data_IF_479682265450
#
_entry.id   IF_479682265450
#
_cell.length_a   1.000
_cell.length_b   1.000
_cell.length_c   1.000
_cell.angle_alpha   90.00
_cell.angle_beta   90.00
_cell.angle_gamma   90.00
#
_symmetry.space_group_name_H-M   'P 1'
#
loop_
_entity.id
_entity.type
_entity.pdbx_description
1 polymer ?
#
# COMPACT_ATOMS: atom_id res chain seq x y z
N UNK A 1 5.29 6.15 31.49
CA UNK A 1 6.77 4.69 30.74
C UNK A 1 6.67 5.19 29.31
N UNK A 2 8.12 5.40 28.77
CA UNK A 2 8.09 5.62 27.32
C UNK A 2 8.24 4.34 26.66
N UNK A 3 6.81 4.45 25.39
CA UNK A 3 6.60 2.59 24.58
C UNK A 3 8.10 3.02 24.01
N UNK A 4 8.29 1.76 23.57
CA UNK A 4 9.17 1.07 22.97
C UNK A 4 8.93 0.84 21.62
N UNK A 5 9.42 2.03 20.62
CA UNK A 5 9.23 2.06 19.08
C UNK A 5 10.47 1.28 18.18
N UNK A 6 9.99 1.33 17.18
CA UNK A 6 11.07 1.12 16.00
C UNK A 6 10.51 1.64 14.65
N UNK A 7 11.54 1.32 13.45
CA UNK A 7 11.59 1.81 12.11
C UNK A 7 12.47 0.86 11.71
N UNK A 8 12.16 0.24 10.76
CA UNK A 8 13.18 -0.47 9.67
C UNK A 8 12.97 -0.30 8.41
N UNK A 9 13.50 -0.01 7.25
CA UNK A 9 13.83 0.50 6.39
C UNK A 9 14.23 0.22 4.81
N UNK A 10 14.29 0.55 3.83
CA UNK A 10 15.16 0.16 3.00
C UNK A 10 16.83 0.40 2.94
N UNK A 11 17.69 -0.12 3.12
CA UNK A 11 18.74 0.05 2.43
C UNK A 11 19.40 1.70 1.81
N UNK A 12 18.46 1.83 0.55
CA UNK A 12 18.81 3.23 0.51
C UNK A 12 17.34 2.86 -0.69
N UNK A 13 17.38 4.62 -0.62
CA UNK A 13 16.24 5.04 -1.81
C UNK A 13 16.66 6.32 -2.74
N UNK A 14 16.35 6.10 -4.13
CA UNK A 14 16.70 6.77 -4.85
C UNK A 14 15.11 7.46 -5.69
N UNK A 15 15.28 8.94 -5.61
CA UNK A 15 13.71 9.21 -5.80
C UNK A 15 14.59 10.69 -7.83
N UNK A 16 13.25 10.81 -8.26
CA UNK A 16 13.83 12.08 -8.68
C UNK A 16 13.73 11.84 -10.26
N UNK A 17 14.41 12.91 -10.83
CA UNK A 17 15.04 12.76 -11.95
C UNK A 17 16.06 11.95 -12.64
N UNK A 18 16.35 10.29 -13.20
CA UNK A 18 17.49 9.54 -13.40
C UNK A 18 17.37 8.90 -12.15
N UNK A 19 16.47 8.49 -11.26
CA UNK A 19 16.75 7.59 -9.85
C UNK A 19 16.85 6.40 -10.86
N UNK A 20 16.24 6.13 -12.15
CA UNK A 20 16.43 4.64 -13.02
C UNK A 20 17.90 4.20 -12.89
N UNK A 21 19.05 5.19 -13.14
CA UNK A 21 19.86 5.16 -13.79
C UNK A 21 21.00 4.29 -12.36
N UNK A 22 20.57 4.29 -11.44
CA UNK A 22 20.56 3.52 -9.88
C UNK A 22 20.98 1.87 -9.75
N UNK A 23 19.77 1.82 -10.50
CA UNK A 23 19.45 0.16 -11.39
C UNK A 23 21.19 -0.97 -11.33
N UNK A 24 21.39 0.18 -12.48
CA UNK A 24 22.82 -0.20 -13.12
C UNK A 24 23.97 -0.16 -12.16
N UNK A 25 23.91 0.87 -11.38
CA UNK A 25 25.33 1.18 -10.56
C UNK A 25 24.98 0.16 -9.22
N UNK A 26 23.99 0.02 -8.88
CA UNK A 26 23.14 -1.50 -7.94
C UNK A 26 23.76 -2.66 -8.58
N UNK A 27 23.44 -2.98 -9.77
CA UNK A 27 23.69 -4.17 -10.11
C UNK A 27 25.32 -4.28 -10.25
N UNK A 28 25.97 -3.25 -11.00
CA UNK A 28 27.56 -3.86 -10.61
C UNK A 28 28.33 -3.41 -9.20
N UNK A 29 27.61 -3.13 -8.08
CA UNK A 29 28.53 -2.65 -7.12
C UNK A 29 27.93 -3.75 -6.08
N UNK A 30 27.12 -4.50 -6.09
CA UNK A 30 25.93 -5.87 -5.68
C UNK A 30 27.33 -7.29 -6.57
N UNK A 31 27.88 -7.06 -7.69
CA UNK A 31 29.07 -7.94 -8.86
C UNK A 31 28.03 -8.61 -9.10
N UNK A 32 26.72 -8.78 -9.29
CA UNK A 32 25.49 -9.47 -9.30
C UNK A 32 25.50 -10.26 -10.96
N UNK A 33 25.50 -10.87 -11.69
CA UNK A 33 25.55 -11.79 -12.86
C UNK A 33 24.43 -12.27 -13.50
N UNK A 34 23.20 -12.24 -12.81
CA UNK A 34 21.80 -12.49 -13.14
C UNK A 34 20.95 -12.18 -12.68
N UNK A 35 20.06 -11.12 -13.18
CA UNK A 35 18.68 -10.74 -12.35
C UNK A 35 17.51 -11.43 -12.63
N UNK A 36 16.95 -11.36 -11.77
CA UNK A 36 15.17 -11.80 -11.93
C UNK A 36 14.51 -10.44 -12.09
N UNK A 37 13.51 -9.96 -13.17
CA UNK A 37 13.10 -8.79 -13.42
C UNK A 37 11.78 -9.35 -13.28
N UNK A 38 10.50 -9.12 -11.98
CA UNK A 38 9.55 -8.99 -12.07
C UNK A 38 8.34 -7.94 -12.40
N UNK A 39 7.81 -8.14 -13.38
CA UNK A 39 7.09 -7.64 -14.32
C UNK A 39 5.47 -8.09 -13.97
N UNK A 40 4.24 -7.36 -14.68
CA UNK A 40 3.15 -8.22 -15.14
C UNK A 40 2.96 -7.30 -16.76
N UNK A 41 1.84 -8.49 -17.35
CA UNK A 41 1.49 -7.99 -18.63
C UNK A 41 1.62 -6.62 -18.62
N UNK A 42 0.27 -6.31 -17.84
CA UNK A 42 -0.21 -5.06 -17.77
C UNK A 42 1.06 -3.35 -17.94
N UNK A 43 1.84 -4.09 -17.64
CA UNK A 43 3.01 -3.01 -17.17
C UNK A 43 4.21 -3.21 -18.93
N UNK A 44 4.34 -4.13 -18.78
CA UNK A 44 4.70 -4.86 -20.23
C UNK A 44 3.62 -3.82 -21.50
N UNK A 45 2.58 -3.84 -21.54
CA UNK A 45 1.94 -3.49 -22.65
C UNK A 45 1.68 -2.13 -22.69
N UNK A 46 1.62 -1.06 -21.28
CA UNK A 46 1.92 -0.30 -21.08
C UNK A 46 3.58 0.49 -21.34
N UNK A 47 4.34 -0.36 -21.83
CA UNK A 47 5.58 0.09 -22.12
C UNK A 47 6.65 0.53 -21.09
N UNK A 48 6.05 0.59 -19.17
CA UNK A 48 6.68 0.95 -18.48
C UNK A 48 7.99 0.09 -18.52
N UNK A 49 7.90 -1.38 -18.79
CA UNK A 49 9.26 -1.97 -18.20
C UNK A 49 10.43 -2.04 -18.97
N UNK A 50 10.05 -1.28 -20.13
CA UNK A 50 11.22 -0.88 -20.57
C UNK A 50 12.42 0.43 -20.03
N UNK A 51 12.26 1.31 -19.55
CA UNK A 51 12.82 2.01 -18.60
C UNK A 51 14.02 0.81 -17.34
N UNK A 52 13.33 0.17 -16.66
CA UNK A 52 14.35 -0.58 -15.74
C UNK A 52 15.00 -1.47 -16.39
N UNK A 53 14.42 -2.23 -17.51
CA UNK A 53 15.08 -3.25 -18.63
C UNK A 53 16.12 -2.95 -19.21
N UNK A 54 16.04 -1.42 -19.61
CA UNK A 54 17.29 -0.72 -20.17
C UNK A 54 18.29 -0.52 -19.06
N UNK A 55 18.02 -0.26 -18.46
CA UNK A 55 19.30 0.22 -16.89
C UNK A 55 19.53 -1.54 -16.66
N UNK A 56 18.73 -2.56 -16.50
CA UNK A 56 19.58 -3.34 -16.49
C UNK A 56 20.73 -4.08 -17.78
N UNK A 57 20.17 -3.93 -18.84
CA UNK A 57 20.91 -3.77 -20.03
C UNK A 57 22.34 -3.64 -20.37
N UNK A 58 22.01 -2.29 -19.50
CA UNK A 58 23.53 -1.35 -19.28
C UNK A 58 24.52 -1.96 -18.40
N UNK A 59 24.10 -2.36 -17.56
CA UNK A 59 25.27 -3.12 -16.44
C UNK A 59 25.82 -4.12 -16.84
N UNK A 60 25.10 -4.98 -18.05
CA UNK A 60 26.09 -5.99 -18.61
C UNK A 60 25.25 -7.65 -17.81
N UNK A 61 24.38 -7.40 -16.86
CA UNK A 61 23.98 -8.71 -16.06
C UNK A 61 23.34 -9.36 -17.39
N UNK A 62 23.16 -10.84 -17.08
CA UNK A 62 21.93 -11.52 -17.75
C UNK A 62 20.82 -11.61 -17.11
N UNK A 63 19.64 -11.30 -17.89
CA UNK A 63 18.63 -11.27 -16.93
C UNK A 63 17.35 -12.10 -17.35
N UNK A 64 16.43 -12.54 -16.73
CA UNK A 64 15.27 -13.56 -16.60
C UNK A 64 13.88 -12.51 -16.21
N UNK A 65 12.86 -12.43 -17.46
CA UNK A 65 12.04 -11.87 -17.05
C UNK A 65 10.80 -13.09 -16.60
N UNK A 66 9.86 -12.60 -15.68
CA UNK A 66 8.75 -13.31 -14.63
C UNK A 66 7.93 -12.25 -14.91
N UNK A 67 6.93 -12.39 -15.86
CA UNK A 67 5.47 -11.88 -15.95
C UNK A 67 4.01 -12.22 -15.94
N UNK A 68 4.02 -13.64 -15.57
CA UNK A 68 3.03 -14.36 -15.63
C UNK A 68 2.29 -14.22 -14.47
N UNK A 69 1.99 -12.83 -13.84
CA UNK A 69 1.39 -13.09 -12.24
C UNK A 69 0.06 -12.26 -12.64
N UNK A 70 -1.18 -13.15 -12.29
CA UNK A 70 -1.95 -12.56 -12.17
C UNK A 70 -2.60 -11.43 -11.32
N UNK A 71 -3.25 -10.43 -11.76
CA UNK A 71 -4.40 -9.25 -10.50
C UNK A 71 -4.14 -10.16 -9.38
N UNK A 72 -4.13 -9.54 -8.38
CA UNK A 72 -4.35 -10.13 -6.94
C UNK A 72 -4.35 -11.60 -6.34
N UNK A 73 -2.70 -12.22 -6.81
CA UNK A 73 -2.36 -12.80 -7.01
C UNK A 73 -2.81 -14.14 -5.29
N UNK A 74 -3.39 -15.20 -5.97
CA UNK A 74 -3.14 -16.10 -4.75
C UNK A 74 -1.87 -16.60 -4.47
N UNK A 75 -1.71 -17.25 -3.01
CA UNK A 75 -1.01 -17.84 -2.68
C UNK A 75 -0.23 -19.14 -3.72
N UNK A 76 -1.23 -19.98 -3.97
CA UNK A 76 -0.75 -21.08 -5.07
C UNK A 76 0.01 -20.19 -6.07
N UNK A 77 -0.68 -19.08 -6.74
CA UNK A 77 0.09 -18.33 -8.18
C UNK A 77 1.28 -17.86 -8.18
N UNK A 78 1.77 -17.24 -6.50
CA UNK A 78 2.55 -16.90 -6.08
C UNK A 78 3.90 -17.83 -6.10
N UNK A 79 3.62 -19.27 -5.24
CA UNK A 79 4.13 -20.41 -5.69
C UNK A 79 4.93 -20.28 -6.96
N UNK A 80 3.85 -20.61 -7.65
CA UNK A 80 4.18 -21.22 -8.58
C UNK A 80 5.27 -20.55 -9.42
N UNK A 81 5.21 -18.59 -9.27
CA UNK A 81 6.06 -17.90 -9.97
C UNK A 81 7.54 -17.56 -9.24
N UNK A 82 7.41 -18.06 -8.12
CA UNK A 82 8.46 -18.13 -7.26
C UNK A 82 9.02 -19.81 -7.46
N UNK A 83 8.68 -20.84 -7.78
CA UNK A 83 9.32 -22.23 -8.15
C UNK A 83 9.77 -21.91 -9.56
N UNK A 84 9.49 -21.18 -10.62
CA UNK A 84 9.90 -20.67 -12.06
C UNK A 84 11.06 -19.98 -11.74
N UNK A 85 10.93 -18.76 -10.76
CA UNK A 85 12.28 -17.69 -10.26
C UNK A 85 13.38 -19.18 -10.17
N UNK A 86 13.37 -19.92 -8.97
CA UNK A 86 14.42 -20.65 -8.15
C UNK A 86 15.34 -21.02 -9.54
N UNK A 87 14.04 -21.43 -10.63
CA UNK A 87 15.24 -22.37 -11.86
C UNK A 87 15.85 -21.30 -12.42
N UNK A 88 15.59 -19.82 -12.74
CA UNK A 88 16.81 -19.04 -13.06
C UNK A 88 17.91 -18.78 -12.67
N UNK A 89 18.13 -19.21 -11.27
CA UNK A 89 19.62 -19.16 -11.18
C UNK A 89 19.96 -17.70 -10.25
N UNK A 90 19.39 -16.47 -10.26
CA UNK A 90 19.80 -15.10 -10.62
C UNK A 90 20.03 -14.90 -9.12
N UNK A 91 20.53 -13.95 -8.74
CA UNK A 91 21.19 -13.80 -8.05
C UNK A 91 20.95 -12.20 -7.22
N UNK A 92 20.25 -11.64 -7.97
CA UNK A 92 19.43 -10.27 -7.90
C UNK A 92 17.86 -10.31 -8.43
N UNK A 93 17.27 -9.38 -7.31
CA UNK A 93 16.03 -9.36 -8.11
C UNK A 93 15.52 -7.75 -8.02
N UNK A 94 15.27 -7.64 -9.59
CA UNK A 94 14.56 -6.10 -9.76
C UNK A 94 13.32 -6.27 -10.41
N UNK A 95 12.44 -5.46 -9.39
CA UNK A 95 10.83 -5.74 -9.67
C UNK A 95 10.17 -4.59 -9.76
N UNK A 96 9.45 -4.19 -11.02
CA UNK A 96 9.08 -3.52 -11.88
C UNK A 96 7.30 -3.31 -11.84
N UNK A 97 6.53 -2.83 -10.89
CA UNK A 97 5.22 -3.15 -10.73
C UNK A 97 4.04 -2.63 -9.85
N UNK A 98 2.93 -2.81 -9.68
CA UNK A 98 2.07 -2.51 -8.66
C UNK A 98 2.12 -3.47 -7.45
N UNK A 99 1.47 -3.22 -6.38
CA UNK A 99 1.61 -3.61 -4.69
C UNK A 99 1.89 -5.26 -5.21
N UNK A 100 0.71 -6.16 -6.14
CA UNK A 100 1.11 -7.42 -6.62
C UNK A 100 2.55 -7.94 -7.21
N UNK A 101 2.83 -7.38 -7.73
CA UNK A 101 4.30 -7.43 -8.64
C UNK A 101 5.62 -7.39 -7.26
N UNK A 102 5.68 -6.43 -6.72
CA UNK A 102 6.45 -5.84 -5.37
C UNK A 102 5.97 -7.39 -4.43
N UNK A 103 5.01 -7.41 -3.93
CA UNK A 103 4.82 -8.52 -2.94
C UNK A 103 5.36 -9.85 -3.38
N UNK A 104 5.26 -10.27 -4.78
CA UNK A 104 5.75 -11.20 -5.40
C UNK A 104 7.21 -11.47 -5.27
N UNK A 105 7.73 -10.18 -5.80
CA UNK A 105 9.25 -9.94 -5.58
C UNK A 105 9.72 -10.30 -4.20
N UNK A 106 9.28 -9.62 -3.14
CA UNK A 106 9.47 -9.70 -1.96
C UNK A 106 9.85 -11.60 -1.35
N UNK A 107 8.30 -11.63 -1.32
CA UNK A 107 8.28 -13.64 -1.13
C UNK A 107 9.83 -14.41 -1.37
N UNK A 108 9.89 -14.01 -3.56
CA UNK A 108 10.61 -14.94 -3.89
C UNK A 108 11.83 -14.63 -3.05
N UNK A 109 12.16 -13.18 -2.81
CA UNK A 109 13.24 -12.91 -2.17
C UNK A 109 14.37 -13.51 -0.77
N UNK A 110 12.91 -14.46 -0.18
CA UNK A 110 13.10 -14.94 1.07
C UNK A 110 12.64 -16.72 0.75
N UNK A 111 12.35 -17.20 -0.46
CA UNK A 111 11.83 -18.41 -0.76
C UNK A 111 13.22 -18.92 -1.48
N UNK A 112 14.23 -18.64 -1.26
CA UNK A 112 15.32 -19.31 -2.41
C UNK A 112 15.76 -20.35 -1.53
N UNK A 113 14.79 -21.22 -1.18
CA UNK A 113 15.01 -22.33 -0.07
C UNK A 113 14.21 -23.45 -0.25
N UNK A 114 14.12 -24.79 -0.02
CA UNK A 114 13.44 -26.09 -0.06
C UNK A 114 12.60 -25.89 1.20
N UNK A 115 13.10 -25.40 1.92
CA UNK A 115 12.59 -25.77 3.56
C UNK A 115 11.17 -25.40 4.02
N UNK A 116 10.88 -24.64 3.62
CA UNK A 116 9.40 -23.83 3.14
C UNK A 116 8.93 -23.28 1.95
N UNK A 117 7.50 -22.99 1.36
CA UNK A 117 6.75 -22.04 1.03
C UNK A 117 6.22 -21.18 0.86
N UNK A 118 5.17 -20.38 0.26
CA UNK A 118 4.06 -19.72 0.13
C UNK A 118 3.56 -19.95 1.62
N UNK A 119 2.57 -21.24 1.08
CA UNK A 119 1.61 -21.53 2.12
C UNK A 119 2.55 -21.68 3.76
N UNK A 120 3.76 -22.17 3.93
CA UNK A 120 4.10 -22.55 5.58
C UNK A 120 4.17 -20.86 5.89
N UNK A 121 4.71 -19.93 5.05
CA UNK A 121 4.81 -18.26 5.20
C UNK A 121 3.52 -17.89 5.73
N UNK A 122 2.50 -18.41 5.43
CA UNK A 122 1.14 -18.09 5.62
C UNK A 122 0.47 -18.49 6.94
N UNK A 123 1.25 -19.45 7.41
CA UNK A 123 0.59 -19.76 8.86
C UNK A 123 2.25 -19.50 10.17
N UNK A 124 3.19 -19.66 9.32
CA UNK A 124 4.22 -19.11 10.32
C UNK A 124 5.15 -18.01 9.45
N UNK A 125 5.25 -16.88 9.29
CA UNK A 125 6.24 -15.97 8.41
C UNK A 125 7.29 -15.67 9.29
N UNK A 126 7.43 -15.68 10.46
CA UNK A 126 8.56 -15.77 11.26
C UNK A 126 9.89 -16.62 11.00
N UNK A 127 9.63 -18.06 9.82
CA UNK A 127 10.59 -18.63 8.98
C UNK A 127 11.39 -17.97 7.89
N UNK A 128 10.88 -16.87 7.61
CA UNK A 128 11.45 -15.88 6.19
C UNK A 128 12.69 -15.79 6.46
N UNK A 129 13.84 -16.02 5.89
CA UNK A 129 15.24 -15.51 6.01
C UNK A 129 15.14 -14.75 4.41
N UNK A 130 15.47 -13.46 4.42
CA UNK A 130 16.29 -12.88 3.50
C UNK A 130 17.65 -13.90 2.77
N UNK A 131 17.38 -14.36 1.14
CA UNK A 131 17.96 -15.10 0.75
C UNK A 131 18.60 -13.84 -0.20
N UNK A 132 17.77 -13.12 -0.88
CA UNK A 132 18.34 -12.24 -2.48
C UNK A 132 18.45 -10.92 -1.95
N UNK A 133 19.42 -10.23 -2.47
CA UNK A 133 18.89 -8.57 -2.65
C UNK A 133 17.56 -8.16 -3.54
N UNK A 134 17.12 -7.25 -3.40
CA UNK A 134 16.11 -6.71 -4.15
C UNK A 134 15.76 -5.19 -4.48
N UNK A 135 15.45 -4.99 -5.32
CA UNK A 135 15.15 -3.41 -5.73
C UNK A 135 13.48 -3.63 -6.38
N UNK A 136 13.20 -2.54 -5.54
CA UNK A 136 11.68 -2.16 -6.00
C UNK A 136 11.69 -0.70 -6.58
N UNK A 137 10.29 -1.09 -7.83
CA UNK A 137 10.20 -0.26 -8.66
C UNK A 137 8.74 0.19 -8.50
N UNK A 138 8.20 1.21 -7.95
CA UNK A 138 6.56 1.11 -8.03
C UNK A 138 6.02 1.61 -8.96
N UNK A 139 4.87 1.42 -9.68
CA UNK A 139 4.10 2.13 -10.60
C UNK A 139 2.59 2.50 -10.38
N UNK A 140 2.88 2.72 -9.06
CA UNK A 140 1.60 3.50 -8.52
C UNK A 140 1.82 3.80 -7.43
N UNK A 141 1.21 5.25 -7.06
CA UNK A 141 1.41 6.22 -5.86
C UNK A 141 0.22 5.41 -4.90
N UNK A 142 0.34 4.53 -4.61
CA UNK A 142 -0.89 3.68 -3.55
C UNK A 142 -0.26 3.10 -2.17
N UNK A 143 -0.30 1.69 -2.76
CA UNK A 143 0.50 0.64 -1.57
C UNK A 143 1.56 0.62 -0.53
N UNK A 144 2.58 1.15 -1.01
CA UNK A 144 3.78 2.04 -0.38
C UNK A 144 4.52 0.17 0.14
N UNK A 145 4.35 -0.37 -0.94
CA UNK A 145 4.27 -2.48 -0.71
C UNK A 145 6.29 -2.51 -0.91
N UNK A 146 6.70 -1.33 -1.58
CA UNK A 146 8.14 -0.72 -1.79
C UNK A 146 8.73 -1.06 -0.25
N UNK A 147 8.42 -0.45 0.52
CA UNK A 147 9.00 -0.30 1.70
C UNK A 147 8.06 -0.76 2.94
N UNK A 148 6.96 -1.30 3.14
CA UNK A 148 6.62 -2.44 3.64
C UNK A 148 7.62 -3.80 3.79
N UNK A 149 7.31 -4.30 5.05
CA UNK A 149 7.51 -5.76 5.28
C UNK A 149 6.43 -6.72 5.26
N UNK A 150 5.39 -6.16 4.14
CA UNK A 150 4.18 -7.13 4.36
C UNK A 150 4.55 -7.39 2.83
N UNK A 151 3.63 -8.87 2.30
CA UNK A 151 3.52 -9.35 1.68
C UNK A 151 1.74 -9.93 1.05
N UNK A 152 0.94 -9.76 0.60
CA UNK A 152 -0.14 -9.81 0.56
C UNK A 152 -0.76 -10.39 -0.55
N UNK A 153 -1.44 -12.31 -0.45
CA UNK A 153 -1.61 -12.71 -1.24
C UNK A 153 -2.63 -13.17 -1.01
N UNK A 154 -3.76 -13.49 -1.80
CA UNK A 154 -5.33 -14.05 -1.42
C UNK A 154 -5.00 -15.59 -1.26
N UNK A 155 -6.14 -15.99 -0.20
CA UNK A 155 -6.24 -17.49 0.00
C UNK A 155 -7.35 -17.62 0.19
N UNK A 156 -7.92 -18.65 -1.22
CA UNK A 156 -9.15 -18.80 -1.90
C UNK A 156 -9.97 -19.09 -1.19
N UNK A 157 -9.76 -20.13 -0.12
CA UNK A 157 -10.03 -21.22 0.45
C UNK A 157 -10.80 -20.68 2.06
N UNK A 158 -10.31 -19.47 1.90
CA UNK A 158 -10.60 -18.58 3.34
C UNK A 158 -11.64 -17.02 2.62
N UNK A 159 -11.88 -17.57 1.78
CA UNK A 159 -12.47 -15.67 0.38
C UNK A 159 -12.03 -14.34 1.05
N UNK A 160 -10.04 -14.89 1.63
CA UNK A 160 -9.61 -13.46 2.53
C UNK A 160 -8.74 -13.53 1.58
N UNK A 161 -7.85 -11.99 1.85
CA UNK A 161 -6.30 -11.60 1.78
C UNK A 161 -5.75 -11.97 2.94
N UNK A 162 -4.87 -12.48 2.93
CA UNK A 162 -3.81 -12.19 4.17
C UNK A 162 -1.88 -11.93 3.89
N UNK A 163 -2.14 -11.14 4.79
CA UNK A 163 -0.46 -10.69 4.90
C UNK A 163 0.28 -11.23 5.68
N UNK A 164 1.15 -11.45 5.13
CA UNK A 164 2.45 -12.45 5.60
C UNK A 164 3.70 -11.18 5.88
N UNK A 165 3.91 -11.37 7.35
CA UNK A 165 4.69 -9.69 7.74
C UNK A 165 6.20 -10.56 8.13
N UNK A 166 7.19 -10.16 7.59
CA UNK A 166 8.62 -10.29 8.23
C UNK A 166 9.21 -9.54 7.82
N UNK A 167 10.31 -9.08 8.44
CA UNK A 167 11.03 -7.77 8.60
C UNK A 167 12.29 -8.17 7.06
N UNK A 168 12.14 -9.61 6.78
CA UNK A 168 13.26 -9.60 5.88
C UNK A 168 12.79 -9.57 3.92
N UNK A 169 11.56 -9.16 4.50
CA UNK A 169 10.96 -8.95 3.25
C UNK A 169 11.16 -7.19 2.76
N UNK A 170 11.90 -6.43 3.71
CA UNK A 170 11.82 -5.07 3.08
C UNK A 170 13.28 -5.29 2.18
N UNK A 171 13.00 -4.36 1.02
CA UNK A 171 13.41 -4.23 0.13
C UNK A 171 15.00 -3.78 0.57
N UNK A 172 15.99 -4.23 -0.30
CA UNK A 172 17.30 -3.23 -0.12
C UNK A 172 17.24 -1.61 -0.79
N UNK A 173 16.82 -1.94 -1.90
CA UNK A 173 17.04 -0.76 -2.60
C UNK A 173 14.99 -0.35 -2.93
N UNK A 174 14.88 0.69 -3.42
CA UNK A 174 14.06 1.63 -3.93
C UNK A 174 14.18 2.87 -4.73
N UNK A 175 13.69 2.72 -6.13
CA UNK A 175 13.48 3.87 -7.00
C UNK A 175 12.21 4.24 -7.06
N UNK A 176 11.99 5.29 -6.85
CA UNK A 176 11.12 6.45 -7.07
C UNK A 176 11.35 7.28 -8.00
N UNK A 177 10.51 6.33 -9.25
CA UNK A 177 10.01 7.97 -10.34
C UNK A 177 9.12 7.90 -11.07
N UNK A 178 8.80 9.11 -11.21
CA UNK A 178 7.25 9.34 -11.46
C UNK A 178 7.34 9.39 -13.18
N UNK A 179 7.95 9.11 -13.73
CA UNK A 179 7.81 8.32 -15.10
C UNK A 179 6.50 7.31 -15.09
N UNK A 180 7.26 6.13 -14.10
CA UNK A 180 6.28 5.08 -14.01
C UNK A 180 5.19 5.22 -13.65
N UNK A 181 4.70 6.64 -13.18
CA UNK A 181 3.08 6.76 -13.07
C UNK A 181 2.18 8.01 -13.53
N UNK A 182 3.26 8.21 -14.99
CA UNK A 182 2.73 9.53 -15.68
C UNK A 182 1.52 8.88 -16.65
N UNK A 183 1.36 7.66 -17.13
CA UNK A 183 0.15 7.35 -18.20
C UNK A 183 -0.62 6.69 -16.65
N UNK A 184 -0.69 6.46 -15.61
CA UNK A 184 -0.91 5.91 -15.15
C UNK A 184 -2.85 6.01 -15.18
N UNK A 185 -3.91 5.27 -15.56
CA UNK A 185 -5.53 5.19 -15.83
C UNK A 185 -6.02 6.50 -14.42
N UNK A 186 -6.60 7.11 -14.88
CA UNK A 186 -7.51 7.98 -13.64
C UNK A 186 -8.29 7.30 -12.34
N UNK A 187 -8.67 6.17 -12.87
CA UNK A 187 -9.45 5.32 -12.12
C UNK A 187 -8.14 4.46 -10.97
N UNK A 188 -7.75 4.24 -11.28
CA UNK A 188 -6.19 3.39 -10.96
C UNK A 188 -5.58 4.34 -10.14
N UNK A 189 -5.16 5.98 -10.57
CA UNK A 189 -3.95 6.50 -9.83
C UNK A 189 -5.28 7.31 -8.82
N UNK A 190 -6.70 7.56 -9.01
CA UNK A 190 -7.57 7.64 -7.86
C UNK A 190 -7.83 6.65 -7.00
N UNK A 191 -7.64 5.36 -6.85
CA UNK A 191 -8.17 4.78 -6.09
C UNK A 191 -6.44 4.33 -5.41
N UNK A 192 -5.64 4.36 -5.90
CA UNK A 192 -4.58 3.87 -5.15
C UNK A 192 -4.10 5.16 -4.13
N UNK A 193 -4.34 6.21 -4.67
CA UNK A 193 -3.90 7.88 -3.89
C UNK A 193 -5.00 7.80 -2.52
N UNK A 194 -6.40 7.36 -2.82
CA UNK A 194 -6.97 7.52 -1.96
C UNK A 194 -6.34 6.04 -0.93
N UNK A 195 -6.04 4.99 -1.43
CA UNK A 195 -5.78 3.69 -0.41
C UNK A 195 -3.91 4.56 0.24
N UNK A 196 -3.44 5.11 -0.52
CA UNK A 196 -2.52 5.96 0.57
C UNK A 196 -2.78 7.02 1.22
N UNK A 197 -3.90 7.54 1.25
CA UNK A 197 -4.58 8.79 1.91
C UNK A 197 -5.08 7.54 3.43
N UNK A 198 -5.81 6.73 3.25
CA UNK A 198 -6.45 5.94 4.48
C UNK A 198 -4.90 5.66 5.15
N UNK A 199 -3.77 4.64 4.46
CA UNK A 199 -2.38 4.51 5.20
C UNK A 199 -1.99 5.86 5.97
N UNK A 200 -1.96 7.13 5.56
CA UNK A 200 -1.79 7.80 6.50
C UNK A 200 -2.62 8.08 7.71
N UNK A 201 -3.82 8.52 7.45
CA UNK A 201 -4.41 9.03 8.34
C UNK A 201 -4.90 7.86 9.33
N UNK A 202 -4.88 6.51 9.18
CA UNK A 202 -4.89 5.51 10.12
C UNK A 202 -3.91 5.31 10.77
N UNK A 203 -2.15 5.35 10.09
CA UNK A 203 -1.28 5.36 10.85
C UNK A 203 -1.26 6.08 12.32
N UNK A 204 -1.73 7.60 11.87
CA UNK A 204 -1.82 8.74 12.66
C UNK A 204 -2.78 8.72 14.07
N UNK A 205 -3.55 8.39 13.29
CA UNK A 205 -4.93 8.13 14.33
C UNK A 205 -4.97 6.76 15.18
N UNK A 206 -3.75 5.99 14.66
CA UNK A 206 -4.34 4.69 15.11
C UNK A 206 -3.60 4.53 16.89
N UNK A 207 -3.77 3.40 17.70
CA UNK A 207 -2.77 3.08 18.86
C UNK A 207 -1.60 3.70 19.20
N UNK A 208 -1.02 2.68 18.01
CA UNK A 208 0.26 2.07 17.64
C UNK A 208 1.64 3.65 17.11
N UNK A 209 0.39 4.56 17.40
CA UNK A 209 0.75 6.06 16.35
C UNK A 209 1.99 6.34 17.44
N UNK A 210 3.54 6.83 16.86
CA UNK A 210 4.49 7.13 17.52
C UNK A 210 5.51 8.07 16.28
N UNK A 211 6.13 8.61 17.05
CA UNK A 211 7.09 9.69 16.15
C UNK A 211 7.49 9.44 14.80
N UNK A 212 8.34 8.25 14.88
CA UNK A 212 8.24 7.70 13.51
C UNK A 212 7.03 7.57 12.78
N UNK A 213 5.95 6.93 12.62
CA UNK A 213 4.39 6.94 12.30
C UNK A 213 4.23 8.44 11.89
N UNK A 214 4.49 9.31 12.94
CA UNK A 214 3.80 10.60 12.88
C UNK A 214 4.45 11.51 11.85
N UNK A 215 5.50 11.57 11.91
CA UNK A 215 6.74 12.54 11.12
C UNK A 215 6.07 11.75 9.71
N UNK A 216 6.22 10.57 9.03
CA UNK A 216 5.69 9.85 7.59
C UNK A 216 4.33 10.20 7.71
N UNK A 217 3.59 10.14 8.24
CA UNK A 217 1.98 10.09 8.13
C UNK A 217 1.33 11.37 7.99
N UNK A 218 2.08 12.58 8.87
CA UNK A 218 1.31 13.58 8.45
C UNK A 218 2.00 14.63 7.75
N UNK A 219 3.18 14.44 7.25
CA UNK A 219 3.91 14.45 5.80
C UNK A 219 3.20 13.86 4.63
N UNK A 220 3.03 12.72 4.22
CA UNK A 220 2.47 11.93 3.36
C UNK A 220 1.13 12.92 3.37
N UNK A 221 -0.08 13.08 5.07
CA UNK A 221 -0.99 13.72 4.71
C UNK A 221 -1.27 15.13 3.96
N UNK A 222 -0.13 16.03 4.04
CA UNK A 222 -0.11 17.17 3.84
C UNK A 222 0.29 17.27 2.14
N UNK A 223 0.86 15.89 1.85
CA UNK A 223 1.42 15.81 0.21
C UNK A 223 -0.16 15.12 -0.66
N UNK A 224 -0.71 14.79 -0.03
CA UNK A 224 -1.89 13.92 -0.41
C UNK A 224 -3.07 15.13 -0.68
N UNK A 225 -3.30 15.52 0.25
CA UNK A 225 -4.34 16.36 0.45
C UNK A 225 -4.19 17.95 -0.65
N UNK A 226 -2.96 17.95 -0.94
CA UNK A 226 -2.75 19.18 -1.88
C UNK A 226 -2.31 19.11 -2.87
N UNK A 227 -2.07 17.30 -3.72
CA UNK A 227 -1.98 17.16 -4.79
C UNK A 227 -2.65 16.23 -5.59
N UNK A 228 -3.34 15.26 -4.84
CA UNK A 228 -4.20 14.33 -5.48
C UNK A 228 -5.13 14.28 -6.88
N UNK A 229 -5.69 15.35 -6.18
CA UNK A 229 -6.83 15.71 -7.46
C UNK A 229 -6.33 16.19 -8.58
N UNK A 230 -5.25 17.03 -8.72
CA UNK A 230 -4.28 17.42 -9.80
C UNK A 230 -3.84 16.11 -10.75
N UNK A 231 -2.62 15.56 -10.03
CA UNK A 231 -1.89 14.67 -10.60
C UNK A 231 -2.88 13.58 -10.87
N UNK A 232 -4.33 13.28 -10.78
CA UNK A 232 -5.80 12.66 -11.34
C UNK A 232 -5.92 13.27 -12.44
N UNK A 233 -6.21 14.44 -12.11
CA UNK A 233 -6.96 15.28 -13.91
C UNK A 233 -6.54 15.67 -14.48
N UNK A 234 -4.99 15.82 -14.12
CA UNK A 234 -3.83 16.42 -15.50
C UNK A 234 -2.99 15.87 -15.68
N UNK A 235 -2.85 15.30 -16.64
CA UNK A 235 -1.68 14.21 -17.32
C UNK A 235 -0.66 14.63 -17.08
N UNK A 236 -0.01 16.02 -17.31
CA UNK A 236 1.17 16.28 -17.33
C UNK A 236 1.61 17.12 -15.97
N UNK A 237 0.93 16.83 -14.93
CA UNK A 237 1.24 17.03 -13.67
C UNK A 237 2.25 16.45 -12.71
N UNK A 238 3.37 16.76 -13.34
CA UNK A 238 4.06 15.46 -13.34
C UNK A 238 4.94 15.94 -11.49
N UNK A 239 4.79 17.00 -11.40
CA UNK A 239 5.80 17.31 -10.09
C UNK A 239 4.72 16.77 -9.20
N UNK A 240 3.22 16.95 -9.35
CA UNK A 240 2.31 16.53 -8.34
C UNK A 240 2.50 15.31 -8.76
N UNK A 241 2.12 14.44 -9.65
CA UNK A 241 2.65 12.59 -9.36
C UNK A 241 3.82 12.18 -8.71
N UNK A 242 5.18 13.00 -8.58
CA UNK A 242 6.24 13.18 -7.94
C UNK A 242 5.81 13.24 -6.74
N UNK A 243 5.05 14.09 -6.12
CA UNK A 243 4.37 14.31 -4.88
C UNK A 243 3.46 12.89 -4.64
N UNK A 244 2.83 12.49 -5.11
CA UNK A 244 1.89 11.32 -4.73
C UNK A 244 2.52 10.01 -4.60
N UNK A 245 3.94 9.65 -5.36
CA UNK A 245 4.70 8.57 -5.11
C UNK A 245 5.78 8.88 -4.07
N UNK A 246 5.59 9.82 -3.66
CA UNK A 246 6.57 10.20 -2.36
C UNK A 246 5.45 10.18 -1.13
N UNK A 247 4.50 10.54 -1.23
CA UNK A 247 3.60 10.48 -0.15
C UNK A 247 3.09 8.76 0.20
N UNK A 248 2.55 7.94 -1.15
CA UNK A 248 2.41 6.64 -0.89
C UNK A 248 3.43 5.85 -0.14
N UNK A 249 5.40 6.34 -0.76
CA UNK A 249 6.59 5.49 -0.02
C UNK A 249 6.17 6.58 1.92
N UNK A 250 6.14 7.18 2.29
CA UNK A 250 5.93 8.20 3.33
C UNK A 250 4.67 7.08 4.20
N UNK A 251 3.47 6.76 3.43
CA UNK A 251 2.44 5.88 4.05
C UNK A 251 2.81 4.75 4.24
N UNK A 252 3.91 4.10 3.53
CA UNK A 252 4.41 2.45 3.85
C UNK A 252 5.39 2.36 4.71
N UNK A 253 6.25 3.78 4.99
CA UNK A 253 7.11 4.04 6.32
C UNK A 253 6.08 4.00 7.67
N UNK A 254 5.35 4.83 7.74
CA UNK A 254 4.19 4.73 8.49
C UNK A 254 3.59 3.67 8.87
N UNK A 255 3.10 2.16 8.05
CA UNK A 255 2.65 1.42 7.88
C UNK A 255 3.55 0.47 9.09
N UNK A 256 5.12 0.46 8.50
CA UNK A 256 6.04 -0.26 9.03
C UNK A 256 5.95 0.29 10.69
N UNK A 257 6.06 1.58 10.66
CA UNK A 257 6.31 1.95 12.03
C UNK A 257 5.03 1.50 12.99
N UNK A 258 3.66 1.75 12.63
CA UNK A 258 2.34 1.50 13.46
C UNK A 258 1.36 0.96 12.81
N UNK A 259 1.37 0.05 11.91
CA UNK A 259 -0.09 -0.44 11.49
C UNK A 259 -0.89 0.55 10.64
N UNK A 260 -1.95 0.42 9.99
CA UNK A 260 -3.57 0.47 9.73
C UNK A 260 -4.14 -0.15 10.68
N UNK A 261 -5.69 0.61 10.33
CA UNK A 261 -6.64 0.32 11.67
C UNK A 261 -8.09 -0.13 10.99
N UNK A 262 -9.06 0.35 11.55
CA UNK A 262 -10.68 -0.41 11.24
C UNK A 262 -10.68 -0.25 9.19
N UNK A 263 -10.33 1.46 8.79
CA UNK A 263 -10.57 1.17 7.67
C UNK A 263 -10.00 -0.09 6.59
N UNK A 264 -8.86 -0.53 6.93
CA UNK A 264 -8.48 -1.66 6.24
C UNK A 264 -9.35 -2.40 6.74
N UNK A 265 -9.33 -2.67 8.00
CA UNK A 265 -9.59 -3.91 8.88
C UNK A 265 -11.39 -4.42 7.84
N UNK A 266 -11.84 -3.69 7.51
CA UNK A 266 -13.71 -3.55 7.24
C UNK A 266 -13.46 -3.59 5.36
N UNK A 267 -12.02 -2.97 5.27
CA UNK A 267 -12.49 -3.27 3.61
C UNK A 267 -12.08 -4.68 3.24
N UNK A 268 -11.22 -5.43 3.65
CA UNK A 268 -10.74 -7.04 3.37
C UNK A 268 -11.92 -7.72 3.11
N UNK A 269 -12.95 -7.75 3.29
CA UNK A 269 -14.06 -8.51 3.27
C UNK A 269 -14.69 -8.29 2.03
N UNK A 270 -14.94 -6.77 1.29
CA UNK A 270 -15.13 -6.29 -0.13
C UNK A 270 -14.61 -6.83 -0.73
N UNK A 271 -12.81 -6.85 -0.81
CA UNK A 271 -11.96 -7.26 -2.03
C UNK A 271 -11.69 -8.82 -1.86
N UNK A 272 -12.36 -9.64 -0.60
CA UNK A 272 -12.08 -11.07 -0.39
C UNK A 272 -13.00 -11.46 -1.34
N UNK A 273 -14.44 -11.29 -1.03
CA UNK A 273 -16.01 -11.46 -1.49
C UNK A 273 -16.43 -10.79 -2.14
N UNK A 274 -15.93 -9.91 -3.05
CA UNK A 274 -16.64 -9.11 -4.41
C UNK A 274 -15.85 -8.88 -4.87
N UNK A 275 -14.56 -8.43 -5.02
CA UNK A 275 -13.49 -8.53 -5.73
C UNK A 275 -13.33 -6.59 -5.91
N UNK A 276 -13.77 -6.19 -5.21
CA UNK A 276 -13.87 -4.75 -5.28
C UNK A 276 -12.30 -4.29 -4.59
N UNK A 277 -11.67 -3.36 -6.02
CA UNK A 277 -10.36 -3.41 -5.82
C UNK A 277 -10.20 -1.99 -4.36
N UNK A 278 -8.63 -2.74 -3.74
CA UNK A 278 -8.07 -2.43 -2.72
C UNK A 278 -8.42 -1.31 -2.19
N UNK A 279 -7.70 -0.28 -3.12
CA UNK A 279 -7.96 1.44 -2.84
C UNK A 279 -9.48 1.81 -2.90
N UNK A 280 -10.10 1.07 -3.46
CA UNK A 280 -12.06 1.35 -3.85
C UNK A 280 -12.54 1.23 -2.63
N UNK A 281 -12.13 -0.20 -1.99
CA UNK A 281 -12.60 -0.53 -0.80
C UNK A 281 -12.73 0.54 0.77
N UNK A 282 -11.32 0.43 0.66
CA UNK A 282 -10.86 1.40 1.49
C UNK A 282 -11.38 3.30 1.15
N UNK A 283 -11.81 3.62 0.30
CA UNK A 283 -12.00 5.08 0.11
C UNK A 283 -13.77 5.06 0.18
N UNK A 284 -14.89 3.93 -0.11
CA UNK A 284 -15.96 3.55 0.65
C UNK A 284 -16.08 3.74 2.18
N UNK A 285 -14.90 3.34 2.74
CA UNK A 285 -14.90 3.07 4.27
C UNK A 285 -14.14 4.66 4.65
N UNK A 286 -13.80 5.29 4.12
CA UNK A 286 -12.26 6.08 5.12
C UNK A 286 -13.58 7.14 5.69
N UNK A 287 -14.27 7.85 5.11
CA UNK A 287 -14.60 8.64 5.50
C UNK A 287 -15.77 8.74 6.79
N UNK A 288 -16.63 7.03 6.41
CA UNK A 288 -17.63 6.44 7.86
C UNK A 288 -17.00 6.48 9.00
N UNK A 289 -15.31 5.72 8.53
CA UNK A 289 -14.81 4.75 9.60
C UNK A 289 -14.25 6.23 10.52
N UNK A 290 -13.63 6.81 9.88
CA UNK A 290 -13.17 8.09 10.27
C UNK A 290 -13.99 9.10 11.03
N UNK A 291 -15.49 9.46 10.86
CA UNK A 291 -16.37 9.70 11.45
C UNK A 291 -16.64 9.13 12.82
N UNK A 292 -16.59 8.24 12.53
CA UNK A 292 -16.74 7.27 14.10
C UNK A 292 -15.88 7.36 14.80
N UNK A 293 -14.16 7.33 14.34
CA UNK A 293 -13.62 7.49 14.89
C UNK A 293 -13.20 8.65 15.71
N UNK A 294 -13.95 10.06 15.03
CA UNK A 294 -13.33 11.14 15.70
C UNK A 294 -14.41 11.59 16.80
N UNK A 295 -15.42 10.47 17.37
CA UNK A 295 -15.98 10.45 18.49
C UNK A 295 -15.26 10.39 19.64
N UNK A 296 -14.32 9.69 19.37
CA UNK A 296 -12.99 9.70 20.00
C UNK A 296 -12.27 10.97 20.65
N UNK A 297 -12.57 11.57 21.69
CA UNK A 297 -11.65 12.94 22.04
C UNK A 297 -9.57 12.64 21.17
N UNK A 298 -8.97 11.91 21.51
CA UNK A 298 -8.06 11.99 21.23
C UNK A 298 -7.29 11.77 19.42
N UNK A 299 -8.76 10.53 18.58
CA UNK A 299 -8.61 10.81 17.48
C UNK A 299 -8.85 12.28 17.40
N UNK A 300 -9.88 12.73 17.53
CA UNK A 300 -10.51 14.59 17.45
C UNK A 300 -9.23 15.16 17.53
N UNK A 301 -8.62 15.09 18.45
CA UNK A 301 -7.15 16.25 18.94
C UNK A 301 -6.08 15.89 17.67
N UNK A 302 -5.78 14.49 17.23
CA UNK A 302 -5.42 13.85 16.04
C UNK A 302 -5.51 14.51 14.77
N UNK A 303 -6.82 14.45 14.60
CA UNK A 303 -7.33 15.53 13.46
C UNK A 303 -6.73 16.67 13.48
N UNK A 304 -7.59 17.12 14.23
CA UNK A 304 -7.49 18.81 14.11
C UNK A 304 -5.68 19.28 14.26
N UNK A 305 -4.41 18.32 14.91
CA UNK A 305 -3.00 18.51 14.71
C UNK A 305 -2.64 18.34 13.14
N UNK A 306 -3.48 17.48 12.18
CA UNK A 306 -3.44 16.69 10.98
C UNK A 306 -3.89 18.32 10.26
N UNK A 307 -5.24 18.70 10.47
CA UNK A 307 -5.85 20.36 9.89
C UNK A 307 -4.76 21.13 9.99
N UNK A 308 -3.64 21.57 11.30
CA UNK A 308 -3.16 22.66 11.47
C UNK A 308 -2.18 22.17 10.40
N UNK A 309 -1.48 20.89 9.86
CA UNK A 309 -0.58 20.78 8.80
C UNK A 309 -0.92 20.93 7.33
N UNK A 310 -2.27 20.66 6.86
CA UNK A 310 -2.33 20.04 5.81
C UNK A 310 -3.37 21.34 5.17
N UNK A 311 -4.20 22.27 5.99
CA UNK A 311 -4.89 23.06 5.52
C UNK A 311 -4.11 24.58 5.03
N UNK A 312 -3.65 24.36 3.81
CA UNK A 312 -2.88 25.83 2.97
C UNK A 312 -3.62 26.71 2.60
N UNK A 313 -5.05 26.93 2.94
CA UNK A 313 -5.88 27.82 2.79
C UNK A 313 -6.60 28.72 3.81
N UNK A 314 -7.09 30.06 3.25
CA UNK A 314 -7.44 31.08 4.62
C UNK A 314 -8.48 30.45 5.45
N UNK A 315 -9.00 29.36 5.26
CA UNK A 315 -10.00 29.13 6.36
C UNK A 315 -9.72 28.58 7.43
N UNK A 316 -10.12 29.46 8.35
CA UNK A 316 -9.56 29.51 10.05
C UNK A 316 -10.73 28.34 10.66
N UNK A 317 -10.72 27.82 10.68
CA UNK A 317 -10.74 26.39 11.91
C UNK A 317 -10.27 26.52 13.30
N UNK A 318 -10.90 26.79 14.27
CA UNK A 318 -10.40 27.63 15.73
C UNK A 318 -10.64 26.48 17.04
N UNK A 319 -11.23 25.72 16.65
CA UNK A 319 -11.80 24.69 17.59
C UNK A 319 -10.99 23.28 17.16
N UNK A 320 -10.98 22.30 18.14
CA UNK A 320 -10.53 20.70 17.42
C UNK A 320 -11.80 20.35 16.76
N UNK A 321 -12.74 20.57 16.84
CA UNK A 321 -14.53 19.94 16.78
C UNK A 321 -14.10 20.85 15.28
N UNK A 322 -13.99 21.84 14.77
CA UNK A 322 -13.96 22.61 13.42
C UNK A 322 -13.19 21.81 12.57
N UNK A 323 -11.74 21.98 12.83
CA UNK A 323 -10.51 21.28 12.79
C UNK A 323 -10.91 19.97 12.36
N UNK A 324 -11.53 18.88 13.08
CA UNK A 324 -11.36 17.51 13.04
C UNK A 324 -12.95 17.32 11.66
N UNK A 325 -14.14 18.34 11.98
CA UNK A 325 -15.22 18.05 11.02
C UNK A 325 -14.53 18.33 9.73
N UNK A 326 -13.84 19.55 9.47
CA UNK A 326 -12.87 20.17 8.10
C UNK A 326 -12.45 18.58 7.80
N UNK A 327 -11.19 18.25 8.35
CA UNK A 327 -10.51 17.37 7.94
C UNK A 327 -11.03 16.11 7.29
N UNK A 328 -12.23 15.31 7.70
CA UNK A 328 -13.10 14.60 7.53
C UNK A 328 -13.64 14.91 6.14
N UNK A 329 -14.47 16.15 6.24
CA UNK A 329 -15.56 17.07 4.92
C UNK A 329 -14.33 16.88 3.72
N UNK A 330 -13.45 17.11 4.25
CA UNK A 330 -12.11 16.90 2.83
C UNK A 330 -11.62 15.68 2.71
N UNK A 331 -11.59 14.36 3.04
CA UNK A 331 -11.88 13.07 2.33
C UNK A 331 -12.94 12.67 1.74
N UNK A 332 -14.10 12.97 2.03
CA UNK A 332 -15.18 13.21 1.77
C UNK A 332 -15.31 14.00 0.38
N UNK A 333 -14.87 14.98 -0.02
CA UNK A 333 -14.66 15.59 -1.19
C UNK A 333 -13.47 15.44 -2.11
N UNK A 334 -12.73 14.67 -1.31
CA UNK A 334 -11.84 14.02 -2.68
C UNK A 334 -12.21 12.78 -3.41
N UNK A 335 -13.01 11.76 -2.34
CA UNK A 335 -13.24 10.60 -3.05
C UNK A 335 -14.63 10.81 -3.88
N UNK A 336 -15.28 12.45 -3.48
CA UNK A 336 -16.26 12.73 -4.70
C UNK A 336 -15.99 13.29 -5.64
N UNK A 337 -14.94 13.66 -5.61
CA UNK A 337 -13.77 14.44 -6.79
C UNK A 337 -13.19 13.60 -7.65
N UNK A 338 -13.05 12.59 -6.86
CA UNK A 338 -11.85 11.19 -7.98
C UNK A 338 -12.93 10.52 -8.60
N UNK A 339 -14.18 10.78 -8.15
CA UNK A 339 -15.59 9.94 -9.24
C UNK A 339 -15.40 8.44 -8.60
N UNK A 340 -14.96 8.03 -7.16
CA UNK A 340 -14.69 6.73 -6.66
C UNK A 340 -16.27 6.41 -5.90
N UNK A 341 -16.66 5.25 -6.44
CA UNK A 341 -18.15 4.91 -5.61
C UNK A 341 -17.90 4.62 -4.44
N UNK A 342 -19.40 5.10 -3.62
CA UNK A 342 -19.26 5.65 -1.89
C UNK A 342 -20.10 4.50 -1.63
N UNK A 343 -20.91 3.53 -2.65
CA UNK A 343 -21.80 2.55 -2.12
C UNK A 343 -22.15 1.06 -2.68
N UNK A 344 -21.86 0.24 -1.96
CA UNK A 344 -21.21 -1.28 -2.06
C UNK A 344 -22.79 -1.42 -3.44
N UNK A 345 -23.95 -1.03 -3.38
CA UNK A 345 -24.77 -1.24 -4.58
C UNK A 345 -24.46 -1.15 -5.44
N UNK A 346 -23.48 -0.42 -5.85
CA UNK A 346 -22.96 -0.32 -7.65
C UNK A 346 -22.04 -1.37 -7.77
N UNK A 347 -21.60 -2.68 -7.12
CA UNK A 347 -21.08 -3.32 -6.80
C UNK A 347 -21.57 -4.67 -6.99
N UNK A 348 -23.04 -4.21 -6.96
CA UNK A 348 -24.12 -5.35 -6.49
C UNK A 348 -23.77 -6.29 -5.13
N UNK A 349 -23.21 -5.60 -4.30
CA UNK A 349 -23.49 -6.40 -2.34
C UNK A 349 -24.43 -6.26 -2.44
N UNK A 350 -25.63 -7.77 -2.07
CA UNK A 350 -26.77 -7.79 -1.40
C UNK A 350 -26.67 -7.51 -0.39
N UNK A 351 -28.12 -6.85 -0.01
CA UNK A 351 -28.00 -6.09 1.35
C UNK A 351 -28.24 -7.77 2.62
N UNK A 352 -28.72 -8.83 1.87
CA UNK A 352 -28.80 -9.73 3.52
C UNK A 352 -27.16 -10.26 3.67
N UNK A 353 -26.12 -9.93 2.88
CA UNK A 353 -24.90 -10.24 2.98
C UNK A 353 -24.14 -9.04 4.14
N UNK A 354 -25.01 -8.21 4.69
CA UNK A 354 -24.37 -7.67 6.01
C UNK A 354 -24.09 -8.10 6.97
N UNK A 355 -24.35 -9.37 7.56
CA UNK A 355 -23.94 -10.24 9.06
C UNK A 355 -22.40 -11.08 8.32
N UNK A 356 -22.65 -10.92 6.91
CA UNK A 356 -21.37 -11.98 6.71
C UNK A 356 -20.40 -11.12 6.98
N UNK A 357 -20.28 -10.01 6.14
CA UNK A 357 -19.40 -8.72 6.45
C UNK A 357 -18.97 -8.24 7.56
N UNK A 358 -19.69 -8.08 8.33
CA UNK A 358 -19.47 -7.98 9.95
C UNK A 358 -18.90 -9.11 10.42
N UNK A 359 -19.20 -10.13 10.06
CA UNK A 359 -18.41 -11.53 10.56
C UNK A 359 -16.98 -11.64 10.09
N UNK A 360 -17.23 -11.60 8.90
CA UNK A 360 -15.46 -11.57 8.36
C UNK A 360 -14.39 -10.21 8.60
N UNK A 361 -15.42 -9.19 9.14
CA UNK A 361 -14.62 -7.85 9.11
C UNK A 361 -13.93 -7.75 10.28
N UNK A 362 -14.62 -8.58 11.24
CA UNK A 362 -14.26 -8.38 13.10
C UNK A 362 -13.17 -9.65 12.70
N UNK A 363 -12.57 -10.51 12.13
CA UNK A 363 -12.39 -11.68 12.20
C UNK A 363 -10.52 -10.66 11.77
N UNK A 364 -10.58 -9.11 11.07
CA UNK A 364 -9.45 -9.12 11.17
C UNK A 364 -8.56 -8.02 12.32
N UNK A 365 -8.58 -9.19 13.24
CA UNK A 365 -8.74 -8.56 15.07
C UNK A 365 -7.08 -8.12 14.58
N UNK A 366 -5.81 -8.44 14.25
CA UNK A 366 -4.60 -7.63 13.75
C UNK A 366 -4.46 -6.38 13.73
N UNK A 367 -5.64 -5.78 12.78
CA UNK A 367 -5.44 -4.51 12.56
C UNK A 367 -6.91 -3.60 13.27
N UNK A 368 -7.95 -4.09 13.85
CA UNK A 368 -8.96 -3.86 14.66
C UNK A 368 -8.28 -3.29 15.83
N UNK A 369 -7.52 -3.83 16.32
CA UNK A 369 -6.57 -3.73 17.79
C UNK A 369 -5.76 -2.41 17.90
N UNK A 370 -5.43 -2.00 16.59
CA UNK A 370 -5.01 -0.78 16.56
C UNK A 370 -5.97 0.69 16.34
N UNK A 371 -6.88 0.50 16.04
CA UNK A 371 -7.62 1.55 16.36
C UNK A 371 -8.01 2.32 17.40
N UNK A 372 -8.18 3.60 17.37
CA UNK A 372 -8.00 3.63 18.61
C UNK A 372 -9.40 4.09 19.62
N UNK A 373 -10.44 4.05 19.40
CA UNK A 373 -11.60 4.06 19.03
C UNK A 373 -12.06 2.32 19.27
N UNK A 374 -12.23 0.93 19.92
CA UNK A 374 -12.67 -0.11 20.05
C UNK A 374 -13.81 -0.04 18.97
N UNK A 375 -13.89 -1.05 18.20
CA UNK A 375 -14.73 -0.92 16.78
C UNK A 375 -15.46 -2.11 17.43
N UNK A 376 -17.02 -2.75 17.73
CA UNK A 376 -17.46 -3.71 17.91
C UNK A 376 -18.12 -4.06 16.95
N UNK A 377 -19.15 -5.07 16.53
CA UNK A 377 -19.69 -6.13 15.88
C UNK A 377 -20.71 -5.11 15.57
N UNK A 378 -21.51 -4.32 16.69
CA UNK A 378 -22.66 -3.23 16.47
C UNK A 378 -22.40 -1.72 15.57
N UNK A 379 -20.74 -1.50 15.85
CA UNK A 379 -20.35 -0.55 15.04
C UNK A 379 -20.08 -0.62 13.71
N UNK A 380 -19.49 -2.06 13.26
CA UNK A 380 -19.00 -2.48 12.26
C UNK A 380 -20.17 -2.66 11.20
N UNK A 381 -21.40 -3.38 12.02
CA UNK A 381 -22.84 -3.13 11.07
C UNK A 381 -23.37 -2.12 11.04
N UNK A 382 -23.19 -1.06 11.72
CA UNK A 382 -23.69 0.41 11.52
C UNK A 382 -22.87 1.15 10.29
N UNK A 383 -21.54 0.83 10.07
CA UNK A 383 -20.61 1.23 9.16
C UNK A 383 -20.96 0.61 8.17
N UNK A 384 -21.41 -0.47 7.35
CA UNK A 384 -21.27 -1.10 6.74
C UNK A 384 -22.78 -1.17 6.42
N UNK A 385 -24.15 -0.61 7.50
CA UNK A 385 -24.89 -0.53 6.92
C UNK A 385 -25.56 1.53 6.26
N UNK A 386 -24.33 1.84 6.75
CA UNK A 386 -24.29 3.34 5.99
C UNK A 386 -24.06 3.51 4.58
N UNK A 387 -23.11 2.20 4.22
CA UNK A 387 -22.42 2.27 2.72
C UNK A 387 -23.09 1.42 1.63
N UNK A 388 -24.01 0.60 2.20
CA UNK A 388 -25.15 0.00 1.80
C UNK A 388 -26.57 0.61 0.94
#
# INVERSE_FOLDING_TARGET
MLTQYNLKMPHAVYGGENAMDNITAIIKARGAKKVAMFTDKGIEGAGLFALPEEAVKASGAEYYVLDELPPEPSYMAVQKLVDEFKTSGADLIVACGGGSVMDAAKLASVLVTDDYGVKELLDNPGMAQKCLPIVLIPTTAGTGAEVTPNAIVAVPEKELKVGIVNENMIADYVILDARMIKNLPRKIAAATGVDALAHCIECFTGNKANPFSDLYALEGLDLILNNIEKACDDPDAMAEKNRMQIAAYYGGLAITASGTTAVHALSYPLGGKYHIAHGVSNAILLAPVMRFNSEHPAVKERLAVAYDRCCHENETCTTVDEKAAWMIARLEAIVKHLDIPTSLKEFGVPAEDLEGLVESGMQVQRLLVNNMRPVTADDARKLYQEIM
#
